data_IF_937971303174
#
_entry.id   IF_937971303174
#
_cell.length_a   1.000
_cell.length_b   1.000
_cell.length_c   1.000
_cell.angle_alpha   90.00
_cell.angle_beta   90.00
_cell.angle_gamma   90.00
#
_symmetry.space_group_name_H-M   'P 1'
#
loop_
_entity.id
_entity.type
_entity.pdbx_description
1 polymer ?
#
# COMPACT_ATOMS: atom_id res chain seq x y z
N UNK A 1 0.35 -13.95 -17.05
CA UNK A 1 -0.49 -12.89 -17.19
C UNK A 1 -0.15 -11.75 -17.02
N UNK A 2 0.49 -11.12 -15.52
CA UNK A 2 1.25 -10.10 -15.16
C UNK A 2 3.04 -10.44 -16.09
N UNK A 3 3.08 -11.13 -16.20
CA UNK A 3 4.58 -11.50 -16.77
C UNK A 3 4.26 -10.55 -18.09
N UNK A 4 3.32 -10.89 -18.95
CA UNK A 4 3.54 -11.18 -20.19
C UNK A 4 3.29 -9.40 -20.31
N UNK A 5 2.67 -8.66 -19.58
CA UNK A 5 1.60 -6.82 -19.47
C UNK A 5 3.47 -6.22 -19.38
N UNK A 6 3.69 -6.65 -18.38
CA UNK A 6 5.63 -6.42 -17.85
C UNK A 6 6.84 -6.22 -19.05
N UNK A 7 6.51 -7.56 -19.76
CA UNK A 7 7.23 -7.56 -21.11
C UNK A 7 6.63 -6.84 -22.33
N UNK A 8 5.40 -5.94 -22.04
CA UNK A 8 5.16 -5.50 -22.84
C UNK A 8 3.93 -5.95 -24.03
N UNK A 9 3.30 -7.45 -24.08
CA UNK A 9 2.98 -8.61 -24.92
C UNK A 9 1.90 -7.72 -24.87
N UNK A 10 0.62 -7.94 -24.02
CA UNK A 10 -0.34 -6.96 -23.20
C UNK A 10 -0.78 -6.50 -22.56
N UNK A 11 -1.55 -5.44 -22.79
CA UNK A 11 -1.47 -4.15 -22.24
C UNK A 11 -2.58 -4.92 -20.65
N UNK A 12 -2.95 -3.51 -19.94
CA UNK A 12 -3.23 -3.53 -18.46
C UNK A 12 -4.63 -4.12 -18.67
N UNK A 13 -5.24 -3.73 -19.42
CA UNK A 13 -6.85 -3.88 -19.74
C UNK A 13 -7.05 -5.45 -20.59
N UNK A 14 -6.30 -6.04 -21.21
CA UNK A 14 -6.27 -7.20 -21.87
C UNK A 14 -5.89 -8.00 -20.38
N UNK A 15 -5.11 -7.58 -19.44
CA UNK A 15 -4.81 -8.50 -18.12
C UNK A 15 -6.10 -8.23 -17.54
N UNK A 16 -6.99 -7.55 -17.19
CA UNK A 16 -8.12 -7.70 -16.50
C UNK A 16 -9.06 -8.16 -17.07
N UNK A 17 -9.03 -8.25 -18.17
CA UNK A 17 -10.17 -9.11 -19.34
C UNK A 17 -9.81 -10.50 -18.50
N UNK A 18 -8.74 -10.95 -19.15
CA UNK A 18 -8.08 -12.23 -18.87
C UNK A 18 -8.29 -12.77 -17.28
N UNK A 19 -8.32 -11.92 -16.55
CA UNK A 19 -7.90 -12.33 -14.83
C UNK A 19 -9.66 -12.55 -15.15
N UNK A 20 -10.64 -11.72 -15.50
CA UNK A 20 -11.84 -11.67 -14.90
C UNK A 20 -12.82 -12.89 -15.35
N UNK A 21 -12.22 -13.04 -17.05
CA UNK A 21 -12.76 -14.33 -17.54
C UNK A 21 -12.48 -15.88 -17.32
N UNK A 22 -10.82 -16.11 -16.89
CA UNK A 22 -10.70 -17.05 -16.22
C UNK A 22 -11.47 -17.36 -14.87
N UNK A 23 -11.50 -16.55 -14.08
CA UNK A 23 -12.37 -16.80 -12.71
C UNK A 23 -14.31 -16.67 -12.92
N UNK A 24 -14.75 -16.40 -13.74
CA UNK A 24 -15.72 -16.38 -14.77
C UNK A 24 -16.13 -17.97 -15.08
N UNK A 25 -14.97 -18.58 -15.55
CA UNK A 25 -15.21 -19.35 -16.59
C UNK A 25 -15.18 -20.75 -15.71
N UNK A 26 -14.24 -20.35 -14.61
CA UNK A 26 -14.29 -21.93 -13.73
C UNK A 26 -15.39 -22.32 -13.15
N UNK A 27 -15.76 -23.53 -13.36
CA UNK A 27 -17.02 -24.44 -12.93
C UNK A 27 -17.32 -24.95 -11.43
N UNK A 28 -15.85 -24.84 -10.92
CA UNK A 28 -16.28 -25.60 -10.13
C UNK A 28 -14.71 -24.10 -9.07
N UNK A 29 -15.34 -23.91 -7.91
CA UNK A 29 -14.17 -23.45 -6.97
C UNK A 29 -13.40 -24.30 -5.88
N UNK A 30 -12.27 -23.79 -5.97
CA UNK A 30 -11.99 -24.83 -4.96
C UNK A 30 -11.95 -23.56 -3.66
N UNK A 31 -10.93 -23.72 -2.44
CA UNK A 31 -11.47 -22.98 -1.08
C UNK A 31 -10.49 -21.92 -1.33
N UNK A 32 -9.68 -21.92 -1.74
CA UNK A 32 -8.35 -21.00 -1.88
C UNK A 32 -8.78 -20.21 -3.01
N UNK A 33 -9.55 -20.26 -4.08
CA UNK A 33 -9.56 -19.65 -5.46
C UNK A 33 -9.96 -18.18 -4.89
N UNK A 34 -10.88 -17.53 -4.27
CA UNK A 34 -11.14 -16.21 -4.05
C UNK A 34 -9.78 -15.83 -3.31
N UNK A 35 -8.98 -16.31 -2.54
CA UNK A 35 -7.81 -15.45 -2.14
C UNK A 35 -7.19 -15.06 -3.42
N UNK A 36 -6.62 -16.28 -4.55
CA UNK A 36 -6.04 -16.21 -5.76
C UNK A 36 -6.47 -15.15 -6.60
N UNK A 37 -7.62 -15.34 -6.80
CA UNK A 37 -8.38 -13.80 -7.27
C UNK A 37 -8.52 -12.45 -7.00
N UNK A 38 -8.12 -12.40 -5.66
CA UNK A 38 -7.89 -11.51 -4.87
C UNK A 38 -6.49 -10.98 -5.18
N UNK A 39 -5.21 -11.73 -5.32
CA UNK A 39 -4.07 -11.26 -5.16
C UNK A 39 -4.08 -11.30 -6.75
N UNK A 40 -4.56 -11.92 -8.42
CA UNK A 40 -4.29 -11.42 -9.40
C UNK A 40 -4.69 -10.16 -9.46
N UNK A 41 -6.15 -9.63 -8.82
CA UNK A 41 -6.64 -8.42 -9.32
C UNK A 41 -6.32 -7.45 -8.64
N UNK A 42 -5.67 -7.46 -7.62
CA UNK A 42 -5.05 -6.62 -6.59
C UNK A 42 -3.21 -6.14 -7.38
N UNK A 43 -2.76 -7.43 -7.34
CA UNK A 43 -1.34 -7.11 -8.80
C UNK A 43 -1.84 -6.48 -9.87
N UNK A 44 -2.73 -6.73 -10.77
CA UNK A 44 -3.10 -6.17 -11.55
C UNK A 44 -3.16 -4.53 -11.82
N UNK A 45 -4.23 -4.52 -10.72
CA UNK A 45 -4.29 -2.96 -10.46
C UNK A 45 -3.25 -2.22 -9.91
N UNK A 46 -2.25 -2.82 -8.97
CA UNK A 46 -0.76 -2.04 -8.74
C UNK A 46 -0.32 -1.56 -9.99
N UNK A 47 0.08 -2.74 -11.19
CA UNK A 47 0.65 -2.67 -11.89
C UNK A 47 0.24 -1.22 -13.11
N UNK A 48 -0.87 -1.01 -13.02
CA UNK A 48 -1.39 -0.29 -13.59
C UNK A 48 -1.49 1.24 -13.21
N UNK A 49 -1.73 1.51 -11.45
CA UNK A 49 -0.78 2.31 -10.84
C UNK A 49 -0.01 2.80 -10.59
N UNK A 50 1.26 1.82 -10.75
CA UNK A 50 2.64 2.28 -10.93
C UNK A 50 3.06 2.48 -12.12
N UNK A 51 2.40 2.44 -13.44
CA UNK A 51 2.41 2.65 -14.56
C UNK A 51 2.44 4.23 -15.06
N UNK A 52 1.48 4.82 -14.35
CA UNK A 52 1.15 6.30 -14.16
C UNK A 52 1.96 6.92 -13.34
N UNK A 53 2.39 8.05 -14.07
CA UNK A 53 3.32 9.05 -13.59
C UNK A 53 2.03 10.70 -12.56
N UNK A 54 1.37 10.09 -12.60
CA UNK A 54 0.08 10.93 -11.95
C UNK A 54 0.55 10.78 -10.45
N UNK A 55 0.78 11.42 -9.50
CA UNK A 55 0.52 11.54 -7.93
C UNK A 55 -0.02 12.65 -7.07
N UNK A 56 -0.43 12.38 -5.91
CA UNK A 56 -0.67 13.48 -5.70
C UNK A 56 -0.68 13.26 -3.69
N UNK A 57 0.00 14.02 -3.26
CA UNK A 57 0.76 13.52 -1.80
C UNK A 57 -0.33 14.55 -1.29
N UNK A 58 -1.14 13.88 -0.26
CA UNK A 58 -2.72 14.07 0.13
C UNK A 58 -3.18 12.84 0.85
N UNK A 59 -4.46 13.33 1.82
CA UNK A 59 -5.21 12.23 2.09
C UNK A 59 -6.32 12.00 0.82
N UNK A 60 -6.58 12.25 -0.02
CA UNK A 60 -6.96 12.76 -0.92
C UNK A 60 -6.13 11.41 -2.05
N UNK A 61 -4.64 11.52 -2.21
CA UNK A 61 -4.02 10.64 -3.23
C UNK A 61 -3.72 9.30 -1.96
N UNK A 62 -3.69 8.95 -0.80
CA UNK A 62 -3.72 8.13 -0.39
C UNK A 62 -4.77 6.55 -0.39
N UNK A 63 -5.98 7.99 -0.22
CA UNK A 63 -7.49 6.95 -0.18
C UNK A 63 -7.59 6.61 -1.56
N UNK A 64 -7.30 7.59 -3.06
CA UNK A 64 -7.28 6.85 -4.13
C UNK A 64 -6.66 6.13 -4.87
N UNK A 65 -5.51 5.89 -4.18
CA UNK A 65 -4.71 4.47 -4.03
C UNK A 65 -5.06 3.33 -3.24
N UNK A 66 -5.46 3.61 -2.58
CA UNK A 66 -6.26 2.49 -1.78
C UNK A 66 -7.44 2.03 -2.65
N UNK A 67 -8.36 2.83 -3.12
CA UNK A 67 -9.44 2.43 -3.89
C UNK A 67 -9.19 2.19 -5.08
N UNK A 68 -8.10 2.33 -5.72
CA UNK A 68 -7.91 1.86 -7.27
C UNK A 68 -7.17 0.10 -6.67
N UNK A 69 -6.47 0.35 -6.28
CA UNK A 69 -5.86 -0.91 -5.66
C UNK A 69 -6.64 -2.08 -5.26
N UNK A 70 -8.13 -1.77 -4.78
CA UNK A 70 -9.08 -2.83 -4.04
C UNK A 70 -10.05 -2.63 -4.84
N UNK A 71 -10.20 -2.23 -5.81
CA UNK A 71 -11.49 -1.77 -6.80
C UNK A 71 -12.08 -3.24 -7.38
N UNK A 72 -13.00 -3.81 -7.28
CA UNK A 72 -13.37 -4.73 -7.31
C UNK A 72 -13.45 -6.02 -6.58
N UNK A 73 -12.65 -5.81 -5.36
CA UNK A 73 -12.62 -6.52 -4.27
C UNK A 73 -12.66 -6.19 -3.34
N UNK A 74 -12.33 -5.35 -2.61
CA UNK A 74 -13.07 -4.61 -1.60
C UNK A 74 -14.47 -3.38 -1.61
N UNK A 75 -15.56 -3.89 -0.99
CA UNK A 75 -17.13 -3.01 -1.13
C UNK A 75 -16.43 -1.76 -1.10
N UNK A 76 -15.57 -1.61 0.68
CA UNK A 76 -15.15 -0.31 0.93
C UNK A 76 -13.64 0.15 0.76
N UNK A 77 -13.19 0.24 -0.37
CA UNK A 77 -12.33 0.39 -1.00
C UNK A 77 -12.34 1.81 -1.18
N UNK A 78 -11.40 2.33 -0.85
CA UNK A 78 -10.81 4.00 -0.72
C UNK A 78 -11.86 4.82 0.64
N UNK A 79 -12.34 3.87 1.38
CA UNK A 79 -13.35 4.39 2.41
C UNK A 79 -12.10 3.94 3.83
N UNK A 80 -12.22 5.63 4.74
CA UNK A 80 -11.30 5.39 6.26
C UNK A 80 -12.65 4.51 7.08
N UNK A 81 -12.00 3.58 7.50
CA UNK A 81 -12.46 3.35 8.54
C UNK A 81 -12.88 4.04 9.81
N UNK A 82 -14.21 3.75 10.80
CA UNK A 82 -14.92 4.27 11.37
C UNK A 82 -15.11 3.05 12.85
N UNK A 83 -13.97 2.10 12.85
CA UNK A 83 -13.77 1.63 13.68
C UNK A 83 -12.10 1.29 14.46
N UNK A 84 -12.31 0.80 15.67
CA UNK A 84 -10.81 0.62 15.90
C UNK A 84 -10.37 -0.89 15.32
N UNK A 85 -8.83 -1.47 15.56
CA UNK A 85 -8.60 -2.36 15.60
C UNK A 85 -7.42 -2.45 15.89
N UNK A 86 -7.10 -3.97 16.19
CA UNK A 86 -6.17 -4.64 16.83
C UNK A 86 -5.84 -6.17 16.17
N UNK A 87 -4.50 -6.09 16.08
CA UNK A 87 -3.73 -7.51 15.23
C UNK A 87 -2.13 -7.81 16.06
N UNK A 88 -2.77 -8.75 16.57
CA UNK A 88 -1.79 -9.80 17.16
C UNK A 88 -1.07 -9.79 16.45
N UNK A 89 0.56 -9.66 16.32
CA UNK A 89 1.66 -9.75 15.36
C UNK A 89 2.34 -10.84 15.66
N UNK A 90 2.56 -11.87 15.37
CA UNK A 90 3.22 -12.72 15.34
C UNK A 90 4.99 -12.42 15.17
N UNK A 91 5.33 -11.53 14.99
CA UNK A 91 7.34 -10.71 14.60
C UNK A 91 7.19 -10.27 16.22
N UNK A 92 5.93 -9.49 16.53
CA UNK A 92 6.46 -9.69 18.22
C UNK A 92 5.98 -10.17 19.32
N UNK A 93 5.94 -11.45 18.66
CA UNK A 93 5.16 -12.95 19.61
C UNK A 93 3.60 -12.70 20.19
N UNK A 94 3.07 -12.01 19.30
CA UNK A 94 1.52 -11.92 19.66
C UNK A 94 1.17 -10.73 20.18
N UNK A 95 1.97 -10.24 20.70
CA UNK A 95 1.84 -8.12 21.02
C UNK A 95 1.55 -7.79 19.80
N UNK A 96 0.95 -6.28 20.08
CA UNK A 96 0.46 -5.33 19.15
C UNK A 96 0.55 -4.40 18.92
N UNK A 97 0.83 -3.70 17.40
CA UNK A 97 1.15 -2.50 17.51
C UNK A 97 -0.19 -1.31 17.67
N UNK A 98 -0.24 -0.17 18.47
CA UNK A 98 -1.09 0.78 18.81
C UNK A 98 -1.31 1.46 17.34
N UNK A 99 -2.23 0.79 16.75
CA UNK A 99 -2.62 2.04 15.23
C UNK A 99 -3.80 2.76 16.07
N UNK A 100 -3.88 3.92 15.05
CA UNK A 100 -4.29 5.02 15.26
C UNK A 100 -6.07 5.37 15.57
N UNK A 101 -6.62 5.83 16.16
CA UNK A 101 -8.02 5.75 16.63
C UNK A 101 -9.13 5.97 15.31
N UNK A 102 -10.02 5.79 15.55
CA UNK A 102 -11.02 5.57 14.45
C UNK A 102 -11.62 7.38 14.56
N UNK A 103 -11.86 7.85 15.46
CA UNK A 103 -12.29 9.49 15.41
C UNK A 103 -11.13 10.52 14.76
N UNK A 104 -9.63 9.89 15.26
CA UNK A 104 -8.72 10.83 14.64
C UNK A 104 -8.09 10.51 13.08
N UNK A 105 -7.97 8.90 12.99
CA UNK A 105 -7.64 8.73 11.40
C UNK A 105 -7.42 10.10 10.67
N UNK A 106 -8.14 10.41 10.00
CA UNK A 106 -8.55 11.70 9.06
C UNK A 106 -7.54 12.98 9.59
N UNK A 107 -7.71 12.92 10.60
CA UNK A 107 -6.72 14.57 11.45
C UNK A 107 -5.40 14.24 11.27
N UNK A 108 -4.91 12.74 11.38
CA UNK A 108 -4.13 12.36 11.52
C UNK A 108 -2.79 12.27 10.76
N UNK A 109 -3.80 11.60 9.10
CA UNK A 109 -3.46 11.88 7.46
C UNK A 109 -3.01 13.16 7.50
N UNK A 110 -4.35 14.23 7.70
CA UNK A 110 -3.60 15.62 7.57
C UNK A 110 -2.57 15.64 8.32
N UNK A 111 -2.51 15.64 8.94
CA UNK A 111 -1.35 16.45 10.06
C UNK A 111 0.09 15.94 9.43
N UNK A 112 0.42 14.45 9.54
CA UNK A 112 1.47 13.59 8.94
C UNK A 112 1.93 14.24 7.34
N UNK A 113 0.51 14.25 6.94
CA UNK A 113 0.93 14.34 5.20
C UNK A 113 1.37 16.16 5.26
N UNK A 114 0.54 16.96 5.80
CA UNK A 114 1.25 18.39 6.24
C UNK A 114 2.64 18.38 6.64
N UNK A 115 3.10 17.72 7.58
CA UNK A 115 4.37 17.86 8.36
C UNK A 115 5.80 17.48 7.06
N UNK A 116 5.13 16.71 6.44
CA UNK A 116 6.05 15.83 5.12
C UNK A 116 5.99 16.65 4.02
N UNK A 117 5.09 17.65 3.76
CA UNK A 117 4.89 18.28 2.36
C UNK A 117 5.25 19.50 2.90
N UNK A 118 5.60 20.30 3.87
CA UNK A 118 6.60 21.13 4.42
C UNK A 118 7.87 21.42 4.66
N UNK A 119 8.57 19.83 4.71
CA UNK A 119 9.97 19.16 4.91
C UNK A 119 10.49 19.67 3.88
N UNK A 120 11.76 20.00 4.10
CA UNK A 120 12.88 20.74 2.90
C UNK A 120 13.93 19.75 3.08
N UNK A 121 13.94 18.74 1.59
CA UNK A 121 15.45 18.22 1.01
C UNK A 121 16.46 18.19 0.87
N UNK A 122 17.00 20.00 0.54
CA UNK A 122 17.56 20.52 0.38
C UNK A 122 18.74 20.91 1.13
N UNK A 123 20.16 20.31 0.87
CA UNK A 123 21.20 20.26 1.27
C UNK A 123 21.32 19.35 2.53
N UNK A 124 20.41 18.50 2.97
CA UNK A 124 20.36 17.14 4.15
C UNK A 124 21.38 15.96 3.18
N UNK A 125 21.88 15.35 3.86
CA UNK A 125 22.86 14.48 3.20
C UNK A 125 21.70 13.02 3.21
N UNK A 126 22.30 12.33 2.13
CA UNK A 126 21.44 11.29 1.74
C UNK A 126 20.66 10.24 2.69
N UNK A 127 21.87 9.94 3.80
CA UNK A 127 21.53 8.90 5.47
C UNK A 127 20.60 9.37 6.04
N UNK A 128 20.16 10.84 6.20
CA UNK A 128 19.52 11.75 6.99
C UNK A 128 18.40 11.80 6.26
N UNK A 129 18.13 12.19 4.52
CA UNK A 129 17.32 11.47 3.78
C UNK A 129 16.39 10.54 3.65
N UNK A 130 16.92 9.11 3.85
CA UNK A 130 16.54 7.98 4.03
C UNK A 130 15.98 8.19 5.59
N UNK A 131 16.72 8.06 6.42
CA UNK A 131 15.96 7.87 8.09
C UNK A 131 14.74 8.78 7.89
N UNK A 132 14.52 10.11 7.86
CA UNK A 132 13.27 10.70 7.45
C UNK A 132 12.00 10.26 6.54
N UNK A 133 12.39 9.64 5.34
CA UNK A 133 11.59 9.25 4.65
C UNK A 133 10.62 8.11 5.37
N UNK A 134 11.77 6.99 5.93
CA UNK A 134 11.72 6.03 6.75
C UNK A 134 10.47 6.11 8.09
N UNK A 135 10.53 6.88 8.49
CA UNK A 135 9.86 7.28 9.71
C UNK A 135 8.77 7.89 9.10
N UNK A 136 8.56 8.57 8.44
CA UNK A 136 7.47 9.26 7.82
C UNK A 136 6.72 7.98 7.10
N UNK A 137 7.46 7.55 6.45
CA UNK A 137 6.30 6.09 5.32
C UNK A 137 5.98 5.65 6.87
N UNK A 138 6.32 4.96 8.15
CA UNK A 138 6.36 4.10 9.09
C UNK A 138 5.19 4.72 10.18
N UNK A 139 5.16 6.11 9.86
CA UNK A 139 4.30 6.81 11.03
C UNK A 139 3.01 6.80 10.26
N UNK A 140 2.76 6.91 8.45
CA UNK A 140 1.48 7.32 7.79
C UNK A 140 0.79 5.32 8.07
N UNK A 141 1.67 4.37 7.67
CA UNK A 141 1.57 3.09 8.17
C UNK A 141 0.83 3.02 9.56
N UNK A 142 1.15 3.11 10.95
CA UNK A 142 0.87 2.93 11.82
C UNK A 142 -0.23 3.81 12.13
N UNK A 143 -1.02 5.00 11.47
CA UNK A 143 -2.18 5.56 11.17
C UNK A 143 -2.93 4.30 11.14
N UNK A 144 -2.72 3.57 10.02
CA UNK A 144 -3.67 2.51 9.39
C UNK A 144 -4.91 2.74 9.11
N UNK A 145 -5.25 2.99 8.47
CA UNK A 145 -6.29 4.28 8.18
C UNK A 145 -7.32 3.41 7.50
N UNK A 146 -6.82 1.86 6.95
CA UNK A 146 -8.45 1.38 6.28
C UNK A 146 -8.57 -0.06 7.17
N UNK A 147 -9.36 -0.40 6.52
CA UNK A 147 -10.02 -1.74 7.21
C UNK A 147 -8.60 -2.88 6.75
N UNK A 148 -8.92 -3.34 5.40
CA UNK A 148 -7.56 -3.85 5.18
C UNK A 148 -6.85 -2.98 4.02
N UNK A 149 -5.52 -4.33 3.92
CA UNK A 149 -5.01 -3.95 2.27
C UNK A 149 -3.77 -2.17 3.07
N UNK A 150 -4.01 -1.74 4.33
CA UNK A 150 -2.62 -0.66 4.72
C UNK A 150 -1.35 -0.79 4.07
N UNK A 151 -0.79 -2.25 4.28
CA UNK A 151 0.54 -2.22 4.02
C UNK A 151 1.03 -2.17 2.34
N UNK A 152 0.17 -2.98 1.35
CA UNK A 152 0.09 -3.15 0.52
C UNK A 152 -0.68 -1.09 -0.06
N UNK A 153 -0.99 -0.29 0.17
CA UNK A 153 -1.14 1.12 -0.30
C UNK A 153 -0.23 1.84 0.16
N UNK A 154 0.70 1.37 1.32
CA UNK A 154 1.64 2.03 1.85
C UNK A 154 2.34 1.86 1.28
N UNK A 155 2.99 0.56 0.64
CA UNK A 155 4.07 0.39 -0.68
C UNK A 155 3.75 1.52 -1.59
N UNK A 156 2.88 1.26 -2.44
CA UNK A 156 2.42 1.70 -3.68
C UNK A 156 2.64 3.47 -3.40
N UNK A 157 2.08 3.79 -2.44
CA UNK A 157 1.92 5.57 -2.39
C UNK A 157 3.65 5.78 -1.87
N UNK A 158 4.59 4.85 -1.22
CA UNK A 158 6.21 4.71 -1.01
C UNK A 158 6.86 5.32 -2.17
N UNK A 159 6.05 4.22 -3.18
CA UNK A 159 6.71 4.15 -4.51
C UNK A 159 6.78 5.32 -5.81
N UNK A 160 5.57 5.56 -5.09
CA UNK A 160 5.08 6.93 -6.36
C UNK A 160 5.41 8.04 -5.17
N UNK A 161 5.70 8.51 -4.12
CA UNK A 161 6.14 9.69 -3.33
C UNK A 161 7.67 9.29 -4.25
N UNK A 162 8.49 8.06 -3.70
CA UNK A 162 9.82 8.42 -4.09
C UNK A 162 10.21 9.19 -5.02
N UNK A 163 9.42 8.39 -6.24
CA UNK A 163 9.64 9.14 -7.49
C UNK A 163 9.51 10.22 -8.28
N UNK A 164 8.51 10.72 -6.73
CA UNK A 164 8.18 12.64 -7.26
C UNK A 164 9.20 13.11 -6.74
N UNK A 165 9.56 12.63 -6.07
CA UNK A 165 11.49 13.15 -5.12
C UNK A 165 12.43 13.14 -6.26
N UNK A 166 12.16 12.37 -7.29
CA UNK A 166 13.56 11.81 -8.55
C UNK A 166 14.04 10.66 -8.14
N UNK A 167 13.87 10.14 -7.53
CA UNK A 167 14.33 8.28 -7.31
C UNK A 167 13.92 7.68 -8.23
N UNK A 168 14.55 6.72 -8.38
CA UNK A 168 14.69 5.52 -9.20
C UNK A 168 13.95 4.31 -8.75
N UNK A 169 12.94 4.01 -8.56
CA UNK A 169 11.76 2.71 -7.55
C UNK A 169 11.01 1.98 -8.61
N UNK A 170 11.21 0.66 -8.38
CA UNK A 170 10.62 -0.39 -9.01
C UNK A 170 9.78 -0.85 -7.76
N UNK A 171 8.62 -2.02 -8.04
CA UNK A 171 8.16 -2.66 -7.58
C UNK A 171 8.71 -3.87 -7.11
N UNK A 172 9.78 -4.27 -7.31
CA UNK A 172 10.05 -5.95 -7.45
C UNK A 172 11.05 -5.57 -5.75
N UNK A 173 11.77 -5.19 -4.97
CA UNK A 173 11.58 -4.94 -3.80
C UNK A 173 10.32 -5.09 -3.01
N UNK A 174 9.05 -4.28 -3.46
CA UNK A 174 8.33 -4.12 -2.39
C UNK A 174 7.45 -5.91 -2.78
N UNK A 175 7.52 -6.24 -3.92
CA UNK A 175 6.98 -7.93 -4.04
C UNK A 175 7.39 -9.18 -3.90
N UNK A 176 9.13 -8.35 -3.76
CA UNK A 176 10.12 -9.71 -3.29
C UNK A 176 9.80 -9.83 -1.87
N UNK A 177 10.07 -8.72 -1.49
CA UNK A 177 10.31 -8.97 0.27
C UNK A 177 9.33 -8.36 0.78
N UNK A 178 8.07 -8.48 0.48
CA UNK A 178 6.77 -7.70 1.05
C UNK A 178 6.44 -7.99 2.67
N UNK A 179 6.99 -9.36 3.15
CA UNK A 179 7.25 -10.06 4.45
C UNK A 179 7.98 -8.63 5.43
N UNK A 180 9.14 -9.12 4.65
CA UNK A 180 10.07 -8.16 5.52
C UNK A 180 10.03 -6.42 5.39
N UNK A 181 9.30 -5.86 4.63
CA UNK A 181 9.05 -4.79 4.45
C UNK A 181 7.62 -4.67 5.36
N UNK A 182 6.89 -5.08 5.63
CA UNK A 182 5.82 -5.38 6.77
C UNK A 182 6.18 -5.66 7.94
N UNK A 183 7.21 -6.43 8.40
CA UNK A 183 7.37 -6.48 9.47
C UNK A 183 8.24 -5.74 10.12
N UNK A 184 9.17 -4.35 8.97
CA UNK A 184 9.55 -3.13 9.28
C UNK A 184 9.04 -2.45 9.82
N UNK A 185 7.92 -2.06 9.68
CA UNK A 185 6.97 -1.77 9.51
C UNK A 185 6.62 -1.88 10.90
N UNK A 186 5.76 -3.11 11.17
CA UNK A 186 5.59 -3.73 12.55
C UNK A 186 6.42 -2.72 13.35
N UNK A 187 7.96 -3.85 13.65
CA UNK A 187 8.73 -3.63 14.58
C UNK A 187 9.10 -1.90 14.73
N UNK A 188 9.24 -0.95 13.91
CA UNK A 188 9.67 0.25 13.82
C UNK A 188 8.48 0.99 14.59
N UNK A 189 7.01 0.96 14.57
CA UNK A 189 5.76 1.00 15.37
C UNK A 189 5.92 0.40 16.96
N UNK A 190 6.69 -0.46 16.86
CA UNK A 190 6.19 -1.65 18.52
C UNK A 190 7.14 -0.28 19.14
N UNK A 191 6.54 0.20 20.28
CA UNK A 191 6.63 0.85 21.83
C UNK A 191 7.00 -0.35 22.90
N UNK A 192 7.62 -0.55 23.38
CA UNK A 192 7.45 -1.70 24.78
C UNK A 192 7.69 -0.47 25.89
N UNK A 193 6.38 -0.15 26.31
CA UNK A 193 6.38 0.29 27.72
C UNK A 193 6.95 -0.44 28.72
#
# INVERSE_FOLDING_TARGET
TARRNIEGEITIEEVQHLVKTYYQRKTAREEDDDKKEEADRVSANIAQLLGEDSFVYSVVGITSIHRRIFEGVFKHAGEIRNFDISKKEWVLRGDSVLYGNAPDLRRALVYDLEQEREFSYIGIPIDKTIKHIAKCISGLWQIHPFAEGNTRTTAVFTIKYLRSLGFQVNNDLFSQKSWYFRNALVRANYHNY
#
